data_IF_008124166909
#
_entry.id   IF_008124166909
#
_cell.length_a   1.000
_cell.length_b   1.000
_cell.length_c   1.000
_cell.angle_alpha   90.00
_cell.angle_beta   90.00
_cell.angle_gamma   90.00
#
_symmetry.space_group_name_H-M   'P 1'
#
loop_
_entity.id
_entity.type
_entity.pdbx_description
1 polymer ?
#
# COMPACT_ATOMS: atom_id res chain seq x y z
N UNK A 1 -21.99 -4.33 6.82
CA UNK A 1 -22.42 -4.76 5.51
C UNK A 1 -22.23 -6.73 5.36
N UNK A 2 -23.01 -7.20 4.73
CA UNK A 2 -23.45 -8.55 4.99
C UNK A 2 -22.35 -9.35 4.19
N UNK A 3 -22.15 -8.83 3.29
CA UNK A 3 -20.54 -9.59 2.27
C UNK A 3 -19.52 -9.91 3.64
N UNK A 4 -19.30 -9.02 4.61
CA UNK A 4 -18.60 -8.51 5.10
C UNK A 4 -18.33 -9.82 6.24
N UNK A 5 -19.66 -9.57 6.63
CA UNK A 5 -19.99 -11.02 7.54
C UNK A 5 -19.74 -12.40 7.14
N UNK A 6 -19.73 -12.72 6.31
CA UNK A 6 -20.09 -13.94 5.31
C UNK A 6 -18.23 -14.03 4.79
N UNK A 7 -17.80 -13.16 4.75
CA UNK A 7 -16.05 -12.86 4.53
C UNK A 7 -15.57 -13.71 5.89
N UNK A 8 -15.74 -12.99 7.10
CA UNK A 8 -15.03 -13.00 8.33
C UNK A 8 -15.83 -14.09 9.15
N UNK A 9 -17.13 -14.52 9.00
CA UNK A 9 -17.84 -15.09 9.96
C UNK A 9 -18.36 -14.83 11.03
N UNK A 10 -18.81 -13.42 10.54
CA UNK A 10 -19.64 -12.24 12.24
C UNK A 10 -20.83 -12.49 11.71
N UNK A 11 -21.34 -13.23 12.97
CA UNK A 11 -22.77 -13.35 13.02
C UNK A 11 -23.67 -14.31 12.48
N UNK A 12 -22.86 -15.07 11.95
CA UNK A 12 -22.88 -15.91 10.51
C UNK A 12 -21.69 -17.12 10.47
N UNK A 13 -22.25 -18.13 9.93
CA UNK A 13 -20.95 -18.97 9.23
C UNK A 13 -20.70 -18.23 8.15
N UNK A 14 -18.80 -18.56 8.16
CA UNK A 14 -18.30 -17.82 6.87
C UNK A 14 -18.36 -18.53 5.31
N UNK A 15 -18.13 -18.02 5.19
CA UNK A 15 -19.18 -18.45 3.63
C UNK A 15 -18.66 -18.15 2.62
N UNK A 16 -17.38 -18.02 1.82
CA UNK A 16 -16.79 -17.01 0.23
C UNK A 16 -17.55 -16.88 -0.32
N UNK A 17 -17.81 -17.43 -1.30
CA UNK A 17 -18.98 -17.67 -2.45
C UNK A 17 -20.49 -16.60 -1.87
N UNK A 18 -20.64 -16.53 -0.64
CA UNK A 18 -21.94 -16.05 -0.45
C UNK A 18 -21.40 -14.37 -0.20
N UNK A 19 -19.95 -14.21 0.41
CA UNK A 19 -19.60 -12.93 0.70
C UNK A 19 -19.48 -12.24 -0.80
N UNK A 20 -18.71 -12.99 -2.05
CA UNK A 20 -18.65 -12.67 -3.44
C UNK A 20 -20.05 -12.19 -3.77
N UNK A 21 -20.93 -13.09 -3.74
CA UNK A 21 -22.45 -12.86 -4.48
C UNK A 21 -22.64 -11.29 -3.90
N UNK A 22 -22.44 -11.08 -2.42
CA UNK A 22 -23.08 -10.12 -2.11
C UNK A 22 -22.05 -8.50 -2.53
N UNK A 23 -20.83 -8.79 -2.19
CA UNK A 23 -19.96 -7.86 -3.09
C UNK A 23 -20.48 -7.33 -4.51
N UNK A 24 -20.89 -8.77 -5.66
CA UNK A 24 -21.35 -7.96 -6.67
C UNK A 24 -22.53 -7.51 -6.70
N UNK A 25 -23.85 -7.97 -5.71
CA UNK A 25 -24.65 -6.46 -5.33
C UNK A 25 -24.31 -5.83 -5.12
N UNK A 26 -23.77 -5.19 -3.88
CA UNK A 26 -23.01 -3.98 -3.36
C UNK A 26 -22.47 -3.40 -4.74
N UNK A 27 -21.49 -3.86 -5.55
CA UNK A 27 -20.57 -3.30 -6.68
C UNK A 27 -21.78 -2.67 -8.13
N UNK A 28 -22.83 -3.38 -8.21
CA UNK A 28 -23.83 -3.60 -8.92
C UNK A 28 -24.92 -2.14 -8.68
N UNK A 29 -24.78 -1.84 -7.52
CA UNK A 29 -25.38 -1.25 -6.80
C UNK A 29 -24.71 0.59 -6.33
N UNK A 30 -23.49 -0.03 -6.63
CA UNK A 30 -22.68 1.86 -7.36
C UNK A 30 -21.63 1.81 -5.91
N UNK A 31 -21.44 1.25 -5.44
CA UNK A 31 -20.59 0.74 -4.15
C UNK A 31 -19.19 0.60 -4.57
N UNK A 32 -18.17 1.62 -3.88
CA UNK A 32 -16.76 1.61 -4.80
C UNK A 32 -15.89 0.24 -3.62
N UNK A 33 -16.64 0.79 -2.77
CA UNK A 33 -15.71 -0.48 -1.40
C UNK A 33 -16.19 -1.63 -2.19
N UNK A 34 -17.38 -2.26 -2.81
CA UNK A 34 -17.76 -3.38 -3.16
C UNK A 34 -17.20 -3.63 -4.40
N UNK A 35 -16.64 -3.07 -5.06
CA UNK A 35 -16.06 -3.01 -6.33
C UNK A 35 -14.37 -3.17 -6.09
N UNK A 36 -13.90 -2.61 -4.75
CA UNK A 36 -12.26 -2.60 -4.49
C UNK A 36 -12.28 -4.35 -3.81
N UNK A 37 -13.39 -4.59 -3.23
CA UNK A 37 -13.15 -5.74 -2.32
C UNK A 37 -13.19 -7.42 -3.64
N UNK A 38 -14.20 -6.28 -4.67
CA UNK A 38 -14.50 -7.53 -5.98
C UNK A 38 -12.36 -7.78 -6.68
N UNK A 39 -12.02 -6.42 -6.51
CA UNK A 39 -10.87 -6.52 -7.11
C UNK A 39 -9.60 -7.58 -6.68
N UNK A 40 -9.54 -7.48 -5.09
CA UNK A 40 -9.00 -7.85 -4.43
C UNK A 40 -9.34 -9.45 -4.13
N UNK A 41 -10.70 -9.81 -4.39
CA UNK A 41 -11.18 -11.56 -4.45
C UNK A 41 -10.54 -11.72 -5.54
N UNK A 42 -10.33 -11.38 -7.25
CA UNK A 42 -9.77 -11.51 -8.31
C UNK A 42 -8.56 -11.73 -8.22
N UNK A 43 -8.20 -10.91 -7.46
CA UNK A 43 -6.35 -10.98 -7.01
C UNK A 43 -6.00 -12.02 -6.59
N UNK A 44 -6.37 -12.24 -5.19
CA UNK A 44 -6.15 -13.38 -4.94
C UNK A 44 -6.66 -14.83 -5.38
N UNK A 45 -7.90 -14.63 -5.51
CA UNK A 45 -8.88 -15.95 -5.80
C UNK A 45 -9.15 -16.51 -4.44
N UNK A 46 -10.25 -14.99 -4.35
CA UNK A 46 -10.79 -16.01 -2.68
C UNK A 46 -12.10 -16.05 -2.90
N UNK A 47 -12.36 -16.81 -2.60
CA UNK A 47 -13.87 -17.34 -2.89
C UNK A 47 -14.31 -17.28 -4.51
N UNK A 48 -13.21 -17.04 -5.48
CA UNK A 48 -13.43 -17.37 -7.23
C UNK A 48 -11.84 -17.52 -7.40
N UNK A 49 -11.81 -18.27 -9.01
CA UNK A 49 -10.69 -18.39 -9.45
C UNK A 49 -10.04 -17.02 -9.93
N UNK A 50 -8.45 -17.33 -9.32
CA UNK A 50 -7.63 -15.94 -9.51
C UNK A 50 -7.72 -15.67 -11.32
N UNK A 51 -8.51 -14.10 -11.10
CA UNK A 51 -8.15 -13.92 -12.65
C UNK A 51 -7.68 -11.79 -12.14
N UNK A 52 -6.53 -11.80 -13.10
CA UNK A 52 -5.88 -10.46 -12.69
C UNK A 52 -6.94 -9.79 -13.65
N UNK A 53 -6.87 -9.80 -14.97
CA UNK A 53 -7.52 -9.24 -15.65
C UNK A 53 -9.37 -8.71 -15.02
N UNK A 54 -9.65 -9.46 -14.28
CA UNK A 54 -11.07 -8.88 -13.67
C UNK A 54 -10.78 -7.96 -12.43
N UNK A 55 -9.49 -8.49 -11.65
CA UNK A 55 -9.64 -7.13 -10.57
C UNK A 55 -8.94 -6.21 -10.79
N UNK A 56 -8.19 -6.09 -12.03
CA UNK A 56 -7.79 -4.98 -12.71
C UNK A 56 -9.29 -4.13 -13.00
N UNK A 57 -10.01 -4.77 -13.57
CA UNK A 57 -11.29 -4.06 -13.92
C UNK A 57 -12.06 -3.32 -12.80
N UNK A 58 -12.27 -4.49 -12.29
CA UNK A 58 -13.01 -3.77 -10.59
C UNK A 58 -12.20 -2.85 -9.72
N UNK A 59 -10.55 -3.26 -9.87
CA UNK A 59 -10.01 -1.73 -9.34
C UNK A 59 -10.15 -0.38 -9.93
N UNK A 60 -9.97 -0.40 -11.27
CA UNK A 60 -10.08 0.50 -12.11
C UNK A 60 -11.87 1.40 -11.79
N UNK A 61 -13.17 0.60 -11.87
CA UNK A 61 -14.03 0.65 -10.93
C UNK A 61 -14.24 1.87 -9.92
N UNK A 62 -13.85 0.85 -8.99
CA UNK A 62 -13.70 1.42 -7.70
C UNK A 62 -12.41 2.52 -7.68
N UNK A 63 -11.40 2.81 -8.11
CA UNK A 63 -10.75 3.67 -7.91
C UNK A 63 -11.26 4.82 -9.02
N UNK A 64 -12.10 5.23 -10.13
CA UNK A 64 -13.00 5.79 -10.41
C UNK A 64 -13.79 6.74 -9.68
N UNK A 65 -14.90 5.76 -8.66
CA UNK A 65 -15.19 5.38 -8.03
C UNK A 65 -14.84 6.84 -6.41
N UNK A 66 -13.73 6.67 -6.25
CA UNK A 66 -13.35 7.66 -5.51
C UNK A 66 -12.64 6.84 -4.19
N UNK A 67 -12.42 5.28 -4.35
CA UNK A 67 -11.84 4.81 -3.34
C UNK A 67 -10.17 4.60 -3.73
N UNK A 68 -9.37 4.89 -2.13
CA UNK A 68 -8.32 5.42 -1.84
C UNK A 68 -7.19 4.10 -2.01
N UNK A 69 -7.76 3.27 -1.52
CA UNK A 69 -7.11 1.49 -1.74
C UNK A 69 -7.26 0.67 -2.77
N UNK A 70 -8.14 0.98 -3.89
CA UNK A 70 -8.31 0.71 -4.92
C UNK A 70 -7.40 1.63 -6.35
N UNK A 71 -7.26 2.83 -6.09
CA UNK A 71 -5.94 3.90 -6.83
C UNK A 71 -4.85 3.03 -6.08
N UNK A 72 -4.47 2.77 -5.06
CA UNK A 72 -3.30 2.60 -4.49
C UNK A 72 -2.99 0.99 -5.39
N UNK A 73 -3.82 0.21 -5.16
CA UNK A 73 -3.53 -1.16 -5.44
C UNK A 73 -3.46 -1.11 -6.88
N UNK A 74 -4.54 -0.26 -7.93
CA UNK A 74 -3.99 0.20 -9.43
C UNK A 74 -2.92 0.58 -9.89
N UNK A 75 -2.12 1.83 -8.58
CA UNK A 75 -0.91 2.52 -9.28
C UNK A 75 -0.22 1.16 -8.55
N UNK A 76 -0.07 -0.04 -7.35
CA UNK A 76 0.86 -0.94 -7.94
C UNK A 76 0.73 -1.48 -8.87
N UNK A 77 -0.09 -2.18 -9.29
CA UNK A 77 -0.24 -2.97 -10.68
C UNK A 77 0.21 -2.55 -11.77
N UNK A 78 -0.05 -1.37 -12.03
CA UNK A 78 0.66 -0.65 -13.64
C UNK A 78 2.72 -0.09 -12.66
N UNK A 79 2.89 -0.18 -11.33
CA UNK A 79 4.40 -0.12 -11.10
C UNK A 79 5.21 -1.29 -11.60
N UNK A 80 3.94 -2.72 -11.21
CA UNK A 80 4.99 -4.27 -11.53
C UNK A 80 4.79 -4.70 -12.79
N UNK A 81 3.77 -4.33 -13.51
CA UNK A 81 3.58 -4.56 -14.58
C UNK A 81 2.38 -6.29 -14.32
N UNK A 82 1.48 -6.38 -13.43
CA UNK A 82 0.75 -7.15 -12.87
C UNK A 82 -0.74 -7.25 -13.39
N UNK A 83 -0.83 -8.34 -14.53
CA UNK A 83 -2.12 -7.72 -14.94
C UNK A 83 -2.54 -6.90 -16.15
N UNK A 84 -1.68 -5.67 -15.78
CA UNK A 84 -1.31 -5.11 -17.26
C UNK A 84 -0.07 -5.25 -17.14
N UNK A 85 -0.03 -4.09 -18.97
CA UNK A 85 1.49 -3.46 -19.00
C UNK A 85 2.17 -2.55 -18.09
N UNK A 86 3.47 -2.78 -17.53
CA UNK A 86 3.91 -1.62 -16.38
C UNK A 86 4.19 -0.59 -17.25
N UNK A 87 3.45 1.09 -16.09
CA UNK A 87 3.49 1.90 -16.76
C UNK A 87 3.61 2.79 -15.73
N UNK A 88 4.83 2.77 -15.42
CA UNK A 88 5.13 4.26 -14.30
C UNK A 88 4.50 5.64 -14.06
N UNK A 89 4.53 5.76 -15.28
CA UNK A 89 3.35 7.57 -15.16
C UNK A 89 2.01 7.27 -14.71
N UNK A 90 1.24 6.07 -15.16
CA UNK A 90 0.08 5.42 -14.71
C UNK A 90 0.28 5.28 -13.22
N UNK A 91 1.34 4.30 -12.53
CA UNK A 91 1.04 4.31 -11.32
C UNK A 91 1.28 5.47 -10.52
N UNK A 92 2.25 6.58 -10.63
CA UNK A 92 2.40 7.66 -10.13
C UNK A 92 0.97 8.46 -10.19
N UNK A 93 0.49 8.33 -10.88
CA UNK A 93 -0.77 9.17 -11.41
C UNK A 93 -1.74 8.78 -9.94
N UNK A 94 -2.14 7.41 -9.98
CA UNK A 94 -3.08 6.60 -9.35
C UNK A 94 -2.31 7.24 -7.91
N UNK A 95 -1.03 6.94 -7.50
CA UNK A 95 -0.64 7.17 -6.28
C UNK A 95 -0.46 8.35 -5.48
N UNK A 96 -0.85 9.37 -6.59
CA UNK A 96 -1.20 10.74 -6.42
C UNK A 96 -2.15 11.32 -6.00
N UNK A 97 -3.12 10.48 -6.18
CA UNK A 97 -4.74 10.23 -6.10
C UNK A 97 -5.27 9.52 -5.13
N UNK A 98 -4.47 8.74 -4.42
CA UNK A 98 -4.85 8.14 -3.74
C UNK A 98 -3.82 9.42 -2.19
N UNK A 99 -2.98 9.76 -2.63
CA UNK A 99 -1.82 10.55 -1.79
C UNK A 99 -2.94 11.48 -0.95
N UNK A 100 -3.63 12.16 -2.23
CA UNK A 100 -4.99 13.45 -2.15
C UNK A 100 -5.69 13.09 -0.94
N UNK A 101 -6.05 12.14 -1.13
CA UNK A 101 -7.25 11.46 0.05
C UNK A 101 -6.61 11.50 1.79
N UNK A 102 -5.24 11.08 1.59
CA UNK A 102 -4.43 10.96 2.70
C UNK A 102 -4.57 9.87 2.87
N UNK A 103 -3.95 8.78 1.57
CA UNK A 103 -3.52 7.80 1.99
C UNK A 103 -2.03 7.00 2.24
N UNK A 104 -1.75 6.60 3.20
CA UNK A 104 -0.48 6.51 3.81
C UNK A 104 0.42 6.01 2.81
N UNK A 105 -0.04 4.10 2.62
CA UNK A 105 0.86 3.71 1.89
C UNK A 105 0.73 4.05 0.22
N UNK A 106 0.15 4.70 -0.69
CA UNK A 106 0.30 5.68 -1.26
C UNK A 106 1.42 6.53 -1.44
N UNK A 107 1.25 7.27 -0.24
CA UNK A 107 2.18 8.26 0.06
C UNK A 107 3.89 7.66 0.04
N UNK A 108 4.11 6.89 0.76
CA UNK A 108 5.14 5.92 0.51
C UNK A 108 5.70 5.22 -0.28
N UNK A 109 5.00 4.57 -1.30
CA UNK A 109 5.19 4.38 -2.92
C UNK A 109 5.37 5.61 -3.92
N UNK A 110 5.00 6.76 -3.31
CA UNK A 110 5.36 8.12 -4.09
C UNK A 110 6.65 8.16 -3.55
N UNK A 111 6.77 8.08 -1.90
CA UNK A 111 8.59 8.64 -1.65
C UNK A 111 8.99 7.69 -2.03
N UNK A 112 9.38 6.46 -2.40
CA UNK A 112 10.26 5.48 -3.16
C UNK A 112 10.41 5.92 -4.27
N UNK A 113 8.94 6.21 -5.42
CA UNK A 113 9.63 6.48 -6.71
C UNK A 113 10.05 7.61 -7.29
N UNK A 114 10.00 8.38 -6.45
CA UNK A 114 11.00 9.79 -6.02
C UNK A 114 12.30 9.67 -5.39
N UNK A 115 12.43 8.89 -4.96
CA UNK A 115 14.01 7.95 -4.26
C UNK A 115 15.24 7.40 -5.02
N UNK A 116 13.82 6.69 -5.92
CA UNK A 116 14.71 5.81 -7.27
C UNK A 116 14.76 6.50 -8.33
N UNK A 117 14.01 7.50 -8.30
CA UNK A 117 13.62 7.34 -9.93
C UNK A 117 13.07 6.93 -10.76
N UNK A 118 11.94 6.25 -10.19
CA UNK A 118 10.87 5.58 -10.79
C UNK A 118 9.74 6.12 -11.58
N UNK A 119 9.95 6.63 -12.90
CA UNK A 119 9.29 7.40 -13.68
C UNK A 119 9.28 8.72 -13.29
N UNK A 120 9.86 9.51 -12.43
CA UNK A 120 10.05 10.97 -12.10
C UNK A 120 11.62 10.81 -12.25
N UNK A 121 12.13 12.44 -12.20
CA UNK A 121 13.74 12.57 -11.35
C UNK A 121 13.53 12.13 -10.02
N UNK A 122 14.79 11.29 -9.64
CA UNK A 122 15.16 11.37 -8.74
C UNK A 122 15.44 12.19 -7.94
N UNK A 123 14.59 12.05 -6.58
CA UNK A 123 14.87 13.90 -5.55
C UNK A 123 14.52 13.50 -4.05
N UNK A 124 15.69 12.79 -3.44
CA UNK A 124 15.51 12.66 -2.25
C UNK A 124 14.83 13.37 -0.82
N UNK A 125 15.12 15.00 -1.45
CA UNK A 125 14.22 15.86 -0.67
C UNK A 125 12.94 15.26 -1.21
N UNK A 126 11.95 15.57 -2.12
CA UNK A 126 10.57 15.15 -2.26
C UNK A 126 10.28 13.87 -1.96
N UNK A 127 11.00 12.76 -2.02
CA UNK A 127 10.89 11.31 -1.12
C UNK A 127 10.53 11.61 0.30
N UNK A 128 11.61 11.84 0.71
CA UNK A 128 11.82 12.80 2.08
C UNK A 128 10.25 13.20 2.64
N UNK A 129 10.07 13.80 2.19
CA UNK A 129 8.84 14.65 2.40
C UNK A 129 7.79 13.69 2.50
N UNK A 130 7.51 12.83 1.06
CA UNK A 130 6.49 12.07 1.08
C UNK A 130 6.53 10.78 2.17
N UNK A 131 7.46 10.44 2.78
CA UNK A 131 7.75 9.25 3.48
C UNK A 131 7.01 10.07 4.89
N UNK A 132 7.53 11.02 5.36
CA UNK A 132 7.14 12.20 6.84
C UNK A 132 5.56 11.98 6.89
N UNK A 133 5.26 12.48 5.70
CA UNK A 133 3.52 12.33 5.62
C UNK A 133 2.76 11.17 5.89
N UNK A 134 3.49 10.15 5.30
CA UNK A 134 3.21 8.75 5.14
C UNK A 134 3.02 8.32 7.03
N UNK A 135 4.59 8.63 6.92
CA UNK A 135 4.93 8.06 8.88
C UNK A 135 3.78 9.33 9.78
N UNK A 136 3.64 10.64 9.13
CA UNK A 136 2.79 10.98 10.33
C UNK A 136 1.36 10.26 10.61
N UNK A 137 1.31 9.57 9.49
CA UNK A 137 -0.66 9.12 8.98
C UNK A 137 -0.37 7.54 9.79
N UNK A 138 0.52 7.30 10.12
CA UNK A 138 1.11 5.62 10.64
C UNK A 138 1.63 4.85 10.06
N UNK A 139 1.85 5.11 9.28
CA UNK A 139 2.69 4.26 8.03
C UNK A 139 3.88 3.73 8.27
N UNK A 140 4.23 2.39 9.04
CA UNK A 140 5.97 2.18 9.63
C UNK A 140 6.70 1.81 8.43
N UNK A 141 6.50 1.60 7.54
CA UNK A 141 7.17 1.61 6.03
C UNK A 141 8.01 3.00 6.19
N UNK A 142 7.03 3.73 6.06
CA UNK A 142 7.83 5.38 5.53
C UNK A 142 8.92 5.96 6.53
N UNK A 143 8.83 5.45 7.64
CA UNK A 143 10.06 5.35 9.06
C UNK A 143 11.29 4.63 8.75
N UNK A 144 10.76 3.13 8.24
CA UNK A 144 12.11 2.62 7.96
C UNK A 144 12.73 2.93 6.90
N UNK A 145 11.71 3.09 5.67
CA UNK A 145 12.66 4.31 4.51
C UNK A 145 13.52 5.68 5.04
N UNK A 146 12.88 6.22 5.56
CA UNK A 146 13.75 7.32 6.13
C UNK A 146 15.04 7.01 6.82
N UNK A 147 14.46 6.25 7.72
CA UNK A 147 16.14 5.43 8.74
C UNK A 147 17.03 5.01 7.55
N UNK A 148 16.51 3.90 6.33
CA UNK A 148 17.52 3.21 5.70
C UNK A 148 18.26 4.54 4.62
N UNK A 149 17.89 5.73 4.22
CA UNK A 149 18.14 6.42 3.44
C UNK A 149 19.56 7.31 4.53
N UNK A 150 18.80 7.77 5.49
CA UNK A 150 19.57 8.22 6.86
C UNK A 150 21.04 7.50 7.09
N UNK A 151 20.37 6.42 7.23
CA UNK A 151 22.12 5.33 7.41
C UNK A 151 23.24 5.47 6.53
N UNK A 152 22.11 5.35 5.08
CA UNK A 152 23.24 5.69 3.87
C UNK A 152 24.13 6.99 3.86
N UNK A 153 23.25 7.98 4.63
CA UNK A 153 24.09 9.39 4.60
C UNK A 153 25.20 9.71 5.81
N UNK A 154 25.23 8.45 6.49
CA UNK A 154 26.02 8.19 7.79
C UNK A 154 25.25 8.94 9.03
N UNK A 155 24.12 9.13 8.86
CA UNK A 155 23.57 10.32 10.30
C UNK A 155 22.59 8.86 10.97
N UNK A 156 23.53 8.09 11.39
CA UNK A 156 23.33 7.20 12.35
C UNK A 156 22.43 7.02 13.58
N UNK A 157 22.53 8.13 14.16
CA UNK A 157 21.67 8.46 15.86
C UNK A 157 20.22 9.09 15.03
N UNK A 158 19.87 9.60 13.84
CA UNK A 158 18.50 10.42 13.29
C UNK A 158 18.23 8.82 12.86
N UNK A 159 18.75 8.12 11.85
CA UNK A 159 18.58 7.03 11.33
C UNK A 159 17.67 5.75 11.73
N UNK A 160 18.51 5.47 13.71
CA UNK A 160 18.27 4.79 15.07
C UNK A 160 16.92 5.50 15.09
N UNK A 161 16.75 6.54 14.98
CA UNK A 161 15.22 6.75 15.79
C UNK A 161 14.25 6.64 14.68
N UNK A 162 14.33 6.77 13.41
CA UNK A 162 12.98 6.09 12.40
C UNK A 162 12.86 4.56 12.56
N UNK A 163 14.32 3.70 12.85
CA UNK A 163 14.09 2.99 12.84
C UNK A 163 13.47 1.89 14.21
N UNK A 164 13.45 2.99 15.02
CA UNK A 164 12.93 2.63 16.47
C UNK A 164 11.15 2.46 15.97
N UNK A 165 10.71 4.06 15.87
CA UNK A 165 9.40 4.56 15.28
C UNK A 165 8.61 3.09 14.44
N UNK A 166 9.64 3.06 13.18
CA UNK A 166 9.18 1.52 12.50
C UNK A 166 9.04 0.33 13.47
N UNK A 167 10.20 0.10 13.98
CA UNK A 167 9.45 -0.77 14.56
C UNK A 167 8.47 -0.45 16.01
N UNK A 168 8.14 0.26 16.52
CA UNK A 168 7.19 0.34 17.53
C UNK A 168 5.75 0.09 16.70
N UNK A 169 5.61 1.00 15.66
CA UNK A 169 4.60 0.46 14.12
C UNK A 169 4.37 -0.79 13.72
N UNK A 170 5.23 -1.74 14.43
CA UNK A 170 5.31 -3.16 13.50
C UNK A 170 5.85 -3.83 12.60
N UNK A 171 6.65 -2.81 12.33
CA UNK A 171 7.50 -2.96 11.01
C UNK A 171 8.52 -4.21 10.97
N UNK A 172 8.46 -5.31 10.29
CA UNK A 172 9.39 -6.17 10.57
C UNK A 172 10.81 -6.19 10.23
N UNK A 173 10.90 -5.80 9.31
CA UNK A 173 12.49 -4.79 8.56
C UNK A 173 13.18 -3.96 9.72
N UNK A 174 12.19 -3.03 10.41
CA UNK A 174 12.83 -1.87 11.40
C UNK A 174 13.89 -3.13 12.26
N UNK A 175 12.91 -4.05 12.72
CA UNK A 175 13.79 -5.07 14.02
C UNK A 175 14.88 -5.43 13.51
N UNK A 176 15.21 -5.81 12.11
CA UNK A 176 16.16 -6.27 11.65
C UNK A 176 17.31 -5.22 11.69
N UNK A 177 16.92 -4.05 10.81
CA UNK A 177 18.02 -3.09 11.11
C UNK A 177 18.31 -2.66 12.37
N UNK A 178 17.43 -2.75 13.72
CA UNK A 178 17.65 -2.28 14.87
C UNK A 178 19.45 -3.05 15.75
N UNK A 179 18.39 -4.54 15.15
CA UNK A 179 19.52 -5.65 15.61
C UNK A 179 21.08 -5.43 15.29
N UNK A 180 21.33 -5.09 13.78
CA UNK A 180 22.47 -4.45 13.37
C UNK A 180 23.19 -3.55 13.74
N UNK A 181 22.38 -2.77 14.01
CA UNK A 181 23.01 -0.87 15.24
C UNK A 181 23.48 -2.04 16.72
N UNK A 182 22.89 -2.85 17.08
CA UNK A 182 23.37 -3.45 18.35
C UNK A 182 24.36 -4.27 18.32
N UNK A 183 24.95 -5.02 17.19
CA UNK A 183 25.49 -5.77 16.66
C UNK A 183 27.01 -4.54 16.44
N UNK A 184 26.89 -3.54 15.51
CA UNK A 184 28.11 -3.09 15.55
C UNK A 184 28.51 -2.28 16.45
N UNK A 185 27.57 -2.22 17.18
CA UNK A 185 28.07 -1.36 18.61
C UNK A 185 27.50 -0.01 18.74
N UNK A 186 27.15 0.53 17.41
CA UNK A 186 26.80 1.68 17.26
C UNK A 186 25.50 2.50 18.18
N UNK A 187 26.30 2.34 19.38
CA UNK A 187 25.16 2.77 20.63
C UNK A 187 25.31 4.54 21.01
N UNK A 188 24.42 5.41 20.95
CA UNK A 188 25.01 5.87 22.02
C UNK A 188 23.77 5.45 23.40
#
# INVERSE_FOLDING_TARGET
NLAYCYEYGEGVEQNEERALYWYRRGAEAGSDYCMYCLGWNYSNGEGVEQNMTEAIRWYTAAAEGGNADAMHNLGWHYDHGEGVEQDMKKAICWYERAAEQNHPAAMNSLGECYAMGRGVPRDLETAMEWYRRAAELGEAMADYNMGWHLEQAGKLSEAYAHYRKAADGNDDSAWWALGRFYENGDRE
#
